data_IF_400587569469
#
_entry.id   IF_400587569469
#
_cell.length_a   1.000
_cell.length_b   1.000
_cell.length_c   1.000
_cell.angle_alpha   90.00
_cell.angle_beta   90.00
_cell.angle_gamma   90.00
#
_symmetry.space_group_name_H-M   'P 1'
#
loop_
_entity.id
_entity.type
_entity.pdbx_description
1 polymer ?
2 non-polymer ?
3 water ?
#
# COMPACT_ATOMS: atom_id res chain seq x y z
N UNK A 6 22.55 8.49 15.78
CA UNK A 6 22.11 7.10 15.84
C UNK A 6 20.80 6.89 15.07
N UNK A 7 20.00 7.95 14.94
CA UNK A 7 18.70 7.81 14.22
C UNK A 7 18.99 7.30 12.80
N UNK A 8 20.13 7.67 12.24
CA UNK A 8 20.45 7.35 10.83
C UNK A 8 21.37 6.14 10.69
N UNK A 9 21.42 5.27 11.69
CA UNK A 9 22.34 4.12 11.69
C UNK A 9 22.15 3.19 10.48
N UNK A 10 20.93 3.02 9.89
CA UNK A 10 20.80 2.09 8.79
C UNK A 10 20.83 2.81 7.44
N UNK A 11 21.22 4.08 7.42
CA UNK A 11 21.17 4.89 6.22
C UNK A 11 22.57 5.25 5.73
N UNK A 12 22.67 5.47 4.42
CA UNK A 12 23.89 5.94 3.78
C UNK A 12 23.80 7.45 3.58
N UNK A 13 24.83 8.17 4.01
CA UNK A 13 24.86 9.61 3.79
C UNK A 13 25.33 9.90 2.37
N UNK A 14 24.55 10.69 1.64
CA UNK A 14 24.83 11.01 0.24
C UNK A 14 25.34 12.45 0.16
N UNK A 15 26.39 12.66 -0.65
CA UNK A 15 26.87 14.03 -0.81
C UNK A 15 26.02 14.77 -1.83
N UNK A 16 25.70 16.05 -1.59
CA UNK A 16 24.79 16.76 -2.51
C UNK A 16 25.29 16.88 -3.94
N UNK A 17 26.61 16.85 -4.15
CA UNK A 17 27.14 16.89 -5.52
C UNK A 17 26.73 15.69 -6.34
N UNK A 18 26.23 14.62 -5.71
CA UNK A 18 25.80 13.43 -6.42
C UNK A 18 24.33 13.45 -6.80
N UNK A 19 23.61 14.51 -6.46
CA UNK A 19 22.16 14.57 -6.62
C UNK A 19 21.82 15.72 -7.57
N UNK A 20 20.94 15.44 -8.53
CA UNK A 20 20.38 16.45 -9.42
C UNK A 20 18.88 16.35 -9.33
N UNK A 21 18.21 17.46 -9.05
CA UNK A 21 16.76 17.52 -9.00
C UNK A 21 16.24 18.04 -10.33
N UNK A 22 15.20 17.38 -10.85
CA UNK A 22 14.71 17.67 -12.20
C UNK A 22 13.32 18.29 -12.21
N UNK A 23 12.28 17.54 -11.84
CA UNK A 23 10.90 18.07 -11.86
C UNK A 23 10.23 17.83 -10.49
N UNK A 24 9.41 18.76 -10.04
CA UNK A 24 8.60 18.58 -8.80
C UNK A 24 7.53 17.51 -9.07
N UNK A 25 7.46 16.49 -8.22
CA UNK A 25 6.46 15.38 -8.37
C UNK A 25 5.51 15.38 -7.18
N UNK A 26 5.73 16.23 -6.21
CA UNK A 26 4.78 16.26 -5.11
C UNK A 26 5.24 17.20 -4.04
N UNK A 27 4.53 17.22 -2.94
CA UNK A 27 4.95 18.05 -1.81
C UNK A 27 5.19 17.16 -0.58
N UNK A 28 6.19 17.52 0.22
CA UNK A 28 6.38 16.96 1.54
C UNK A 28 5.74 17.86 2.58
N UNK A 29 6.00 17.58 3.85
CA UNK A 29 5.44 18.36 4.97
C UNK A 29 6.03 19.78 4.92
N UNK A 30 7.28 19.90 4.53
CA UNK A 30 7.92 21.21 4.49
C UNK A 30 9.02 21.21 3.43
N UNK A 31 8.63 21.11 2.18
CA UNK A 31 9.56 20.97 1.07
C UNK A 31 8.96 20.11 -0.02
N UNK A 32 9.47 20.29 -1.22
CA UNK A 32 8.95 19.57 -2.38
C UNK A 32 9.56 18.18 -2.46
N UNK A 33 8.89 17.32 -3.20
CA UNK A 33 9.42 16.04 -3.62
C UNK A 33 9.73 16.14 -5.11
N UNK A 34 10.90 15.65 -5.52
CA UNK A 34 11.36 15.80 -6.89
C UNK A 34 11.69 14.43 -7.49
N UNK A 35 11.58 14.37 -8.81
CA UNK A 35 12.21 13.30 -9.59
C UNK A 35 13.63 13.83 -9.85
N UNK A 36 14.63 12.96 -9.76
CA UNK A 36 15.99 13.38 -9.99
C UNK A 36 16.87 12.23 -10.41
N UNK A 37 18.18 12.45 -10.37
CA UNK A 37 19.15 11.43 -10.71
C UNK A 37 20.21 11.38 -9.62
N UNK A 38 20.74 10.19 -9.37
CA UNK A 38 21.75 9.98 -8.35
C UNK A 38 22.98 9.35 -8.97
N UNK A 39 24.14 9.98 -8.79
CA UNK A 39 25.43 9.42 -9.19
C UNK A 39 26.00 8.64 -8.02
N UNK A 40 26.50 7.43 -8.31
CA UNK A 40 27.43 6.73 -7.42
C UNK A 40 27.91 5.42 -8.03
N UNK A 45 24.59 5.19 -16.09
CA UNK A 45 25.26 5.03 -14.81
C UNK A 45 24.57 5.84 -13.71
N UNK A 46 24.00 6.98 -14.09
CA UNK A 46 23.13 7.71 -13.17
C UNK A 46 21.86 6.91 -12.94
N UNK A 47 21.35 6.94 -11.72
CA UNK A 47 20.18 6.15 -11.32
C UNK A 47 19.03 7.09 -11.04
N UNK A 48 17.84 6.85 -11.58
CA UNK A 48 16.70 7.72 -11.27
C UNK A 48 16.25 7.55 -9.82
N UNK A 49 15.88 8.67 -9.20
CA UNK A 49 15.50 8.67 -7.79
C UNK A 49 14.34 9.62 -7.57
N UNK A 50 13.64 9.42 -6.45
CA UNK A 50 12.73 10.40 -5.90
C UNK A 50 13.39 11.04 -4.68
N UNK A 51 13.19 12.34 -4.51
CA UNK A 51 13.94 13.16 -3.55
C UNK A 51 12.97 14.02 -2.78
N UNK A 52 12.86 13.79 -1.47
CA UNK A 52 12.03 14.61 -0.60
C UNK A 52 12.93 15.58 0.16
N UNK A 53 12.65 16.87 0.07
CA UNK A 53 13.47 17.88 0.72
C UNK A 53 12.81 18.42 1.99
N UNK A 54 13.65 18.96 2.86
CA UNK A 54 13.20 19.72 4.01
C UNK A 54 13.83 21.11 3.86
N UNK A 55 13.01 22.09 3.53
CA UNK A 55 13.51 23.39 3.10
C UNK A 55 13.61 24.36 4.28
N UNK A 56 14.30 25.47 4.03
CA UNK A 56 14.70 26.39 5.09
C UNK A 56 13.50 26.89 5.86
N UNK A 57 13.64 26.95 7.18
CA UNK A 57 12.58 27.40 8.06
C UNK A 57 11.79 26.29 8.73
N UNK A 58 12.14 25.03 8.48
CA UNK A 58 11.45 23.93 9.11
C UNK A 58 11.57 24.03 10.63
N UNK A 59 10.57 23.51 11.33
CA UNK A 59 10.54 23.53 12.78
C UNK A 59 11.32 22.36 13.35
N UNK A 60 11.53 22.42 14.68
CA UNK A 60 12.17 21.31 15.39
C UNK A 60 11.39 20.02 15.20
N UNK A 61 10.06 20.08 15.36
CA UNK A 61 9.24 18.89 15.16
C UNK A 61 9.38 18.35 13.75
N UNK A 62 9.43 19.24 12.75
CA UNK A 62 9.55 18.78 11.38
C UNK A 62 10.89 18.11 11.13
N UNK A 63 11.97 18.63 11.73
CA UNK A 63 13.28 18.01 11.58
C UNK A 63 13.30 16.63 12.22
N UNK A 64 12.73 16.50 13.41
CA UNK A 64 12.67 15.23 14.10
C UNK A 64 11.87 14.21 13.30
N UNK A 65 10.74 14.64 12.74
CA UNK A 65 9.94 13.72 11.95
C UNK A 65 10.65 13.34 10.66
N UNK A 66 11.35 14.28 10.04
CA UNK A 66 12.03 14.04 8.77
C UNK A 66 13.16 13.04 8.94
N UNK A 67 14.06 13.30 9.88
CA UNK A 67 15.18 12.39 10.11
C UNK A 67 14.69 11.06 10.68
N UNK A 68 13.61 11.09 11.48
CA UNK A 68 13.03 9.84 11.95
C UNK A 68 12.45 9.01 10.81
N UNK A 69 11.85 9.66 9.83
CA UNK A 69 11.37 8.94 8.65
C UNK A 69 12.53 8.31 7.89
N UNK A 70 13.58 9.09 7.65
CA UNK A 70 14.75 8.54 6.97
C UNK A 70 15.31 7.35 7.75
N UNK A 71 15.35 7.47 9.07
CA UNK A 71 15.92 6.42 9.89
C UNK A 71 15.18 5.11 9.77
N UNK A 72 13.84 5.15 9.85
CA UNK A 72 13.08 3.92 9.75
C UNK A 72 13.16 3.33 8.35
N UNK A 73 13.16 4.19 7.33
CA UNK A 73 13.27 3.69 5.96
C UNK A 73 14.60 2.99 5.72
N UNK A 74 15.68 3.52 6.28
CA UNK A 74 16.96 2.85 6.18
C UNK A 74 16.96 1.50 6.88
N UNK A 75 16.22 1.40 7.99
CA UNK A 75 16.13 0.14 8.71
C UNK A 75 15.45 -0.94 7.90
N UNK A 76 14.46 -0.57 7.10
CA UNK A 76 13.71 -1.58 6.35
C UNK A 76 14.55 -2.06 5.17
N UNK A 77 14.72 -3.38 5.06
CA UNK A 77 15.45 -4.00 3.96
C UNK A 77 14.65 -5.21 3.52
N UNK A 78 13.77 -5.00 2.54
CA UNK A 78 12.89 -6.07 2.10
C UNK A 78 12.48 -5.82 0.66
N UNK A 79 12.34 -6.90 -0.08
CA UNK A 79 11.95 -6.91 -1.51
C UNK A 79 10.67 -6.11 -1.77
N UNK A 80 9.76 -6.07 -0.79
CA UNK A 80 8.46 -5.46 -0.99
C UNK A 80 8.27 -4.16 -0.20
N UNK A 81 9.37 -3.50 0.16
CA UNK A 81 9.34 -2.19 0.82
C UNK A 81 10.23 -1.26 0.01
N UNK A 82 9.75 -0.04 -0.22
CA UNK A 82 10.53 0.94 -0.98
C UNK A 82 11.95 1.04 -0.43
N UNK A 83 12.91 1.16 -1.34
CA UNK A 83 14.33 1.18 -1.00
C UNK A 83 14.80 2.62 -0.80
N UNK A 84 15.46 2.86 0.32
CA UNK A 84 16.10 4.14 0.58
C UNK A 84 17.50 4.11 -0.02
N UNK A 85 17.76 5.00 -0.97
CA UNK A 85 19.12 5.13 -1.48
C UNK A 85 20.02 5.80 -0.44
N UNK A 86 19.51 6.80 0.26
CA UNK A 86 20.28 7.43 1.31
C UNK A 86 19.63 8.73 1.71
N UNK A 87 20.40 9.50 2.48
CA UNK A 87 19.92 10.73 3.09
C UNK A 87 20.99 11.78 2.97
N UNK A 88 20.58 13.03 2.85
CA UNK A 88 21.45 14.18 3.03
C UNK A 88 21.01 14.85 4.31
N UNK A 89 21.83 14.74 5.36
CA UNK A 89 21.56 15.40 6.63
C UNK A 89 22.59 16.46 6.99
N UNK A 90 23.76 16.43 6.37
CA UNK A 90 24.86 17.38 6.72
C UNK A 90 24.83 18.66 5.91
N UNK A 91 23.95 18.74 4.96
CA UNK A 91 23.85 19.94 4.14
C UNK A 91 22.39 20.33 4.01
N UNK A 92 22.16 21.56 3.56
CA UNK A 92 20.82 22.09 3.36
C UNK A 92 20.55 22.31 1.88
N UNK A 93 19.35 21.97 1.40
CA UNK A 93 18.27 21.36 2.17
C UNK A 93 18.55 19.89 2.44
N UNK A 94 18.00 19.37 3.54
CA UNK A 94 18.15 17.95 3.81
C UNK A 94 17.25 17.17 2.85
N UNK A 95 17.62 15.91 2.60
CA UNK A 95 16.95 15.13 1.58
C UNK A 95 16.81 13.68 2.01
N UNK A 96 15.68 13.09 1.65
CA UNK A 96 15.46 11.65 1.68
C UNK A 96 15.38 11.18 0.23
N UNK A 97 16.20 10.21 -0.15
CA UNK A 97 16.34 9.80 -1.55
C UNK A 97 16.00 8.33 -1.66
N UNK A 98 15.01 8.01 -2.50
CA UNK A 98 14.57 6.64 -2.68
C UNK A 98 14.73 6.22 -4.15
N UNK A 99 14.58 4.93 -4.37
CA UNK A 99 14.47 4.43 -5.73
C UNK A 99 13.25 5.05 -6.41
N UNK A 100 13.23 4.93 -7.74
CA UNK A 100 12.17 5.47 -8.58
C UNK A 100 11.64 4.36 -9.49
N UNK A 101 10.33 4.36 -9.71
CA UNK A 101 9.67 3.36 -10.56
C UNK A 101 8.95 4.06 -11.70
N UNK A 102 9.34 3.73 -12.93
CA UNK A 102 8.67 4.31 -14.08
C UNK A 102 7.19 3.92 -14.14
N UNK A 103 6.82 2.75 -13.61
CA UNK A 103 5.43 2.35 -13.62
C UNK A 103 4.59 3.09 -12.59
N UNK A 104 5.22 3.69 -11.58
CA UNK A 104 4.49 4.53 -10.65
C UNK A 104 3.66 3.79 -9.63
N UNK A 105 2.66 4.50 -9.11
CA UNK A 105 1.81 4.00 -8.05
C UNK A 105 0.80 2.99 -8.57
N UNK A 106 0.49 2.02 -7.72
CA UNK A 106 -0.31 0.87 -8.10
C UNK A 106 -1.75 1.26 -8.47
N UNK A 107 -2.34 2.23 -7.79
CA UNK A 107 -3.73 2.57 -8.10
C UNK A 107 -3.88 3.08 -9.53
N UNK A 108 -3.06 4.05 -9.88
CA UNK A 108 -3.11 4.60 -11.23
C UNK A 108 -2.68 3.56 -12.26
N UNK A 109 -1.66 2.76 -11.92
CA UNK A 109 -1.17 1.70 -12.79
C UNK A 109 -2.29 0.74 -13.18
N UNK A 110 -3.04 0.23 -12.22
CA UNK A 110 -4.09 -0.73 -12.58
C UNK A 110 -5.23 -0.07 -13.35
N UNK A 111 -5.56 1.19 -13.01
CA UNK A 111 -6.63 1.87 -13.74
C UNK A 111 -6.26 2.11 -15.20
N UNK A 112 -4.97 2.26 -15.49
CA UNK A 112 -4.47 2.48 -16.82
C UNK A 112 -4.18 1.19 -17.56
N UNK A 113 -4.36 0.04 -16.92
CA UNK A 113 -4.04 -1.26 -17.50
C UNK A 113 -5.17 -2.24 -17.25
N UNK A 114 -6.41 -1.75 -17.35
CA UNK A 114 -7.59 -2.52 -16.97
C UNK A 114 -7.65 -3.83 -17.76
N UNK A 115 -7.76 -4.95 -17.04
CA UNK A 115 -7.90 -6.25 -17.66
C UNK A 115 -6.65 -6.84 -18.29
N UNK A 116 -5.48 -6.26 -18.08
CA UNK A 116 -4.30 -6.69 -18.82
C UNK A 116 -3.52 -7.83 -18.16
N UNK A 117 -3.86 -8.22 -16.94
CA UNK A 117 -3.05 -9.20 -16.21
C UNK A 117 -3.84 -10.48 -15.97
N UNK A 118 -3.11 -11.55 -15.74
CA UNK A 118 -3.74 -12.80 -15.37
C UNK A 118 -4.08 -12.78 -13.88
N UNK A 119 -4.99 -13.67 -13.50
CA UNK A 119 -5.33 -13.79 -12.10
C UNK A 119 -4.09 -14.12 -11.28
N UNK A 120 -3.22 -14.98 -11.81
CA UNK A 120 -2.00 -15.34 -11.09
C UNK A 120 -1.09 -14.14 -10.89
N UNK A 121 -0.98 -13.26 -11.90
CA UNK A 121 -0.20 -12.05 -11.73
C UNK A 121 -0.79 -11.14 -10.67
N UNK A 122 -2.10 -10.98 -10.66
CA UNK A 122 -2.74 -10.13 -9.66
C UNK A 122 -2.51 -10.70 -8.25
N UNK A 123 -2.71 -12.01 -8.09
CA UNK A 123 -2.53 -12.63 -6.78
C UNK A 123 -1.07 -12.53 -6.35
N UNK A 124 -0.13 -12.64 -7.31
CA UNK A 124 1.27 -12.47 -6.98
C UNK A 124 1.60 -11.09 -6.46
N UNK A 125 0.94 -10.05 -7.00
CA UNK A 125 1.17 -8.71 -6.47
C UNK A 125 0.64 -8.59 -5.04
N UNK A 126 -0.48 -9.26 -4.76
CA UNK A 126 -1.00 -9.26 -3.40
C UNK A 126 -0.08 -10.00 -2.44
N UNK A 127 0.52 -11.11 -2.89
CA UNK A 127 1.44 -11.84 -2.04
C UNK A 127 2.65 -10.99 -1.68
N UNK A 128 3.16 -10.21 -2.65
CA UNK A 128 4.27 -9.33 -2.37
C UNK A 128 3.91 -8.23 -1.38
N UNK A 129 2.77 -7.58 -1.59
CA UNK A 129 2.32 -6.57 -0.64
C UNK A 129 2.20 -7.17 0.76
N UNK A 130 1.60 -8.36 0.85
CA UNK A 130 1.43 -9.02 2.15
C UNK A 130 2.77 -9.34 2.80
N UNK A 131 3.77 -9.75 2.00
CA UNK A 131 5.09 -10.04 2.57
C UNK A 131 5.74 -8.77 3.12
N UNK A 132 5.60 -7.65 2.39
CA UNK A 132 6.11 -6.40 2.90
C UNK A 132 5.42 -6.00 4.19
N UNK A 133 4.10 -6.17 4.24
CA UNK A 133 3.36 -5.83 5.46
C UNK A 133 3.70 -6.76 6.61
N UNK A 134 3.88 -8.06 6.35
CA UNK A 134 4.33 -8.96 7.39
C UNK A 134 5.66 -8.50 7.98
N UNK A 135 6.57 -8.07 7.12
CA UNK A 135 7.85 -7.53 7.57
C UNK A 135 7.67 -6.29 8.44
N UNK A 136 6.88 -5.32 7.96
CA UNK A 136 6.64 -4.12 8.76
C UNK A 136 6.02 -4.45 10.11
N UNK A 137 4.99 -5.28 10.12
CA UNK A 137 4.34 -5.63 11.37
C UNK A 137 5.33 -6.31 12.32
N UNK A 138 6.17 -7.21 11.80
CA UNK A 138 7.16 -7.90 12.61
C UNK A 138 8.19 -6.93 13.16
N UNK A 139 8.50 -5.89 12.39
CA UNK A 139 9.40 -4.81 12.80
C UNK A 139 8.71 -3.82 13.75
N UNK A 140 7.46 -4.13 14.15
CA UNK A 140 6.68 -3.28 15.05
C UNK A 140 6.38 -1.91 14.44
N UNK A 141 6.16 -1.87 13.13
CA UNK A 141 5.81 -0.64 12.44
C UNK A 141 4.37 -0.75 11.93
N UNK A 142 3.51 0.14 12.43
CA UNK A 142 2.13 0.23 11.98
C UNK A 142 2.06 1.27 10.87
N UNK A 143 1.57 0.86 9.70
CA UNK A 143 1.61 1.74 8.54
C UNK A 143 0.60 2.89 8.65
N UNK A 144 -0.66 2.56 8.94
CA UNK A 144 -1.78 3.50 9.14
C UNK A 144 -2.43 4.03 7.87
N UNK A 145 -1.81 3.83 6.70
CA UNK A 145 -2.33 4.42 5.47
C UNK A 145 -2.09 3.47 4.30
N UNK A 146 -2.27 2.17 4.54
CA UNK A 146 -2.08 1.21 3.47
C UNK A 146 -3.24 1.31 2.48
N UNK A 147 -2.90 1.46 1.21
CA UNK A 147 -3.83 1.70 0.11
C UNK A 147 -3.00 1.56 -1.15
N UNK A 148 -3.66 1.27 -2.29
CA UNK A 148 -2.91 1.11 -3.52
C UNK A 148 -2.15 2.38 -3.91
N UNK A 149 -2.65 3.55 -3.54
CA UNK A 149 -1.94 4.78 -3.85
C UNK A 149 -0.59 4.87 -3.16
N UNK A 150 -0.35 4.07 -2.11
CA UNK A 150 0.92 4.08 -1.39
C UNK A 150 1.79 2.89 -1.74
N UNK A 151 1.57 2.26 -2.91
CA UNK A 151 2.35 1.11 -3.34
C UNK A 151 2.94 1.41 -4.70
N UNK A 152 4.24 1.18 -4.85
CA UNK A 152 4.90 1.39 -6.14
C UNK A 152 5.09 0.06 -6.85
N UNK A 153 5.10 0.09 -8.18
CA UNK A 153 5.23 -1.12 -8.99
C UNK A 153 6.49 -1.01 -9.84
N UNK A 154 7.40 -1.96 -9.71
CA UNK A 154 8.61 -1.94 -10.54
C UNK A 154 8.39 -2.64 -11.88
N UNK A 155 9.44 -2.69 -12.71
CA UNK A 155 9.31 -3.25 -14.05
C UNK A 155 9.38 -4.77 -14.07
N UNK A 156 9.42 -5.41 -12.90
CA UNK A 156 9.17 -6.84 -12.76
C UNK A 156 7.81 -7.13 -12.13
N UNK A 157 6.94 -6.11 -12.03
CA UNK A 157 5.62 -6.23 -11.40
C UNK A 157 5.71 -6.42 -9.88
N UNK A 158 6.87 -6.15 -9.28
CA UNK A 158 7.03 -6.28 -7.83
C UNK A 158 6.47 -5.03 -7.17
N UNK A 159 5.61 -5.23 -6.18
CA UNK A 159 5.01 -4.13 -5.44
C UNK A 159 5.84 -3.78 -4.21
N UNK A 160 6.06 -2.49 -4.02
CA UNK A 160 6.85 -1.97 -2.90
C UNK A 160 5.97 -1.05 -2.06
N UNK A 161 5.73 -1.47 -0.82
CA UNK A 161 4.98 -0.63 0.11
C UNK A 161 5.77 0.63 0.39
N UNK A 162 5.08 1.77 0.35
CA UNK A 162 5.65 3.08 0.59
C UNK A 162 4.66 3.87 1.45
N UNK A 163 5.00 5.10 1.78
CA UNK A 163 4.06 5.99 2.43
C UNK A 163 4.33 7.41 1.93
N UNK A 164 3.45 7.90 1.07
CA UNK A 164 3.65 9.21 0.46
C UNK A 164 3.04 10.34 1.25
N UNK A 165 2.45 10.06 2.42
CA UNK A 165 1.71 11.06 3.16
C UNK A 165 0.28 11.17 2.66
N UNK A 166 -0.54 11.87 3.43
CA UNK A 166 -1.98 11.91 3.17
C UNK A 166 -2.33 12.62 1.87
N UNK A 185 -8.75 12.21 5.10
CA UNK A 185 -8.76 11.03 5.95
C UNK A 185 -9.28 9.83 5.15
N UNK A 186 -8.46 8.77 5.04
CA UNK A 186 -8.83 7.58 4.22
C UNK A 186 -9.85 6.67 4.91
N UNK A 187 -11.03 7.23 5.21
CA UNK A 187 -12.09 6.48 5.88
C UNK A 187 -12.27 5.11 5.25
N UNK A 188 -12.35 5.08 3.91
CA UNK A 188 -12.73 3.83 3.18
C UNK A 188 -11.71 2.71 3.31
N UNK A 189 -10.49 3.03 3.71
CA UNK A 189 -9.44 2.04 3.90
C UNK A 189 -9.20 1.69 5.36
N UNK A 190 -9.87 2.37 6.30
CA UNK A 190 -9.49 2.31 7.70
C UNK A 190 -10.43 1.44 8.51
N UNK A 191 -9.85 0.62 9.40
CA UNK A 191 -10.64 -0.28 10.22
C UNK A 191 -11.54 0.51 11.18
N UNK A 192 -12.68 -0.08 11.57
CA UNK A 192 -13.61 0.64 12.47
C UNK A 192 -12.99 1.15 13.77
N UNK A 193 -12.15 0.35 14.43
CA UNK A 193 -11.58 0.78 15.70
C UNK A 193 -10.62 1.94 15.51
N UNK A 194 -9.96 2.00 14.36
CA UNK A 194 -9.06 3.11 14.09
C UNK A 194 -9.84 4.39 13.85
N UNK A 195 -10.95 4.30 13.12
CA UNK A 195 -11.83 5.46 12.94
C UNK A 195 -12.45 5.86 14.27
N UNK A 196 -13.02 4.90 15.00
CA UNK A 196 -13.84 5.21 16.17
C UNK A 196 -13.00 5.77 17.31
N UNK A 197 -11.87 5.13 17.63
CA UNK A 197 -11.13 5.51 18.82
C UNK A 197 -9.62 5.59 18.61
N UNK A 198 -9.18 5.67 17.35
CA UNK A 198 -7.80 5.98 17.02
C UNK A 198 -6.87 4.82 17.35
N UNK A 199 -7.40 3.61 17.38
CA UNK A 199 -6.59 2.43 17.65
C UNK A 199 -6.04 1.90 16.33
N UNK A 200 -4.80 2.29 16.03
CA UNK A 200 -4.09 1.85 14.83
C UNK A 200 -3.09 0.78 15.23
N UNK A 201 -3.22 -0.40 14.65
CA UNK A 201 -2.33 -1.52 14.94
C UNK A 201 -2.10 -2.28 13.65
N UNK A 202 -1.26 -3.31 13.71
CA UNK A 202 -1.10 -4.16 12.54
C UNK A 202 -2.41 -4.83 12.14
N UNK A 203 -3.35 -4.97 13.08
CA UNK A 203 -4.66 -5.54 12.72
C UNK A 203 -5.55 -4.55 11.99
N UNK A 204 -5.43 -3.24 12.26
CA UNK A 204 -6.10 -2.28 11.39
C UNK A 204 -5.42 -2.21 10.03
N UNK A 205 -4.10 -2.41 9.97
CA UNK A 205 -3.43 -2.55 8.69
C UNK A 205 -3.96 -3.76 7.91
N UNK A 206 -4.33 -4.84 8.60
CA UNK A 206 -4.92 -6.00 7.90
C UNK A 206 -6.25 -5.64 7.25
N UNK A 207 -7.10 -4.88 7.95
CA UNK A 207 -8.32 -4.37 7.32
C UNK A 207 -7.98 -3.64 6.02
N UNK A 208 -7.02 -2.71 6.10
CA UNK A 208 -6.63 -1.94 4.93
C UNK A 208 -6.13 -2.86 3.82
N UNK A 209 -5.36 -3.89 4.20
CA UNK A 209 -4.87 -4.84 3.20
C UNK A 209 -6.04 -5.50 2.47
N UNK A 210 -7.11 -5.86 3.20
CA UNK A 210 -8.28 -6.39 2.52
C UNK A 210 -8.85 -5.43 1.48
N UNK A 211 -8.91 -4.14 1.82
CA UNK A 211 -9.34 -3.15 0.83
C UNK A 211 -8.38 -3.11 -0.36
N UNK A 212 -7.07 -3.17 -0.10
CA UNK A 212 -6.09 -3.23 -1.19
C UNK A 212 -6.32 -4.46 -2.08
N UNK A 213 -6.63 -5.62 -1.48
CA UNK A 213 -6.94 -6.79 -2.29
C UNK A 213 -8.09 -6.48 -3.24
N UNK A 214 -9.12 -5.83 -2.72
CA UNK A 214 -10.26 -5.46 -3.54
C UNK A 214 -9.86 -4.47 -4.64
N UNK A 215 -9.06 -3.47 -4.29
CA UNK A 215 -8.52 -2.55 -5.31
C UNK A 215 -7.78 -3.30 -6.42
N UNK A 216 -6.93 -4.26 -6.07
CA UNK A 216 -6.16 -4.96 -7.08
C UNK A 216 -7.07 -5.78 -7.97
N UNK A 217 -7.98 -6.53 -7.37
CA UNK A 217 -8.81 -7.45 -8.16
C UNK A 217 -9.83 -6.73 -9.03
N UNK A 218 -10.16 -5.47 -8.72
CA UNK A 218 -11.04 -4.64 -9.53
C UNK A 218 -10.29 -3.71 -10.47
N UNK A 219 -8.96 -3.78 -10.54
CA UNK A 219 -8.17 -2.84 -11.35
C UNK A 219 -8.38 -1.39 -10.91
N UNK A 220 -8.42 -1.17 -9.60
CA UNK A 220 -8.40 0.18 -9.10
C UNK A 220 -9.76 0.84 -8.96
N UNK A 221 -10.81 0.06 -8.76
CA UNK A 221 -12.10 0.67 -8.52
C UNK A 221 -12.12 1.41 -7.18
N UNK A 222 -13.01 2.38 -7.08
CA UNK A 222 -13.15 3.14 -5.84
C UNK A 222 -13.93 2.31 -4.82
N UNK A 223 -13.34 2.02 -3.66
CA UNK A 223 -14.08 1.25 -2.65
C UNK A 223 -15.37 1.94 -2.29
N UNK A 224 -16.46 1.18 -2.30
CA UNK A 224 -17.79 1.65 -1.94
C UNK A 224 -18.37 2.63 -2.95
N UNK A 225 -17.74 2.78 -4.12
CA UNK A 225 -18.22 3.63 -5.22
C UNK A 225 -18.59 5.00 -4.66
N UNK A 226 -19.79 5.51 -4.94
CA UNK A 226 -20.14 6.88 -4.62
C UNK A 226 -20.69 7.07 -3.20
N UNK A 227 -20.67 6.04 -2.35
CA UNK A 227 -21.12 6.24 -0.99
C UNK A 227 -20.26 7.29 -0.31
N UNK A 228 -20.90 8.16 0.47
CA UNK A 228 -20.16 9.14 1.25
C UNK A 228 -19.45 8.46 2.40
N UNK A 229 -18.48 9.17 2.98
CA UNK A 229 -17.76 8.63 4.13
C UNK A 229 -18.70 8.19 5.25
N UNK A 230 -19.71 9.02 5.57
CA UNK A 230 -20.66 8.66 6.61
C UNK A 230 -21.47 7.43 6.22
N UNK A 231 -21.85 7.33 4.94
CA UNK A 231 -22.58 6.16 4.46
C UNK A 231 -21.71 4.91 4.52
N UNK A 232 -20.41 5.03 4.25
CA UNK A 232 -19.52 3.87 4.35
C UNK A 232 -19.48 3.36 5.78
N UNK A 233 -19.27 4.25 6.73
CA UNK A 233 -19.17 3.82 8.13
C UNK A 233 -20.48 3.21 8.62
N UNK A 234 -21.61 3.80 8.21
CA UNK A 234 -22.91 3.26 8.59
C UNK A 234 -23.11 1.86 8.01
N UNK A 235 -22.75 1.66 6.73
CA UNK A 235 -22.89 0.35 6.13
C UNK A 235 -22.01 -0.68 6.85
N UNK A 236 -20.76 -0.32 7.13
CA UNK A 236 -19.85 -1.24 7.81
C UNK A 236 -20.38 -1.61 9.19
N UNK A 237 -20.87 -0.62 9.93
CA UNK A 237 -21.38 -0.90 11.27
C UNK A 237 -22.61 -1.78 11.22
N UNK A 238 -23.40 -1.69 10.16
CA UNK A 238 -24.56 -2.54 9.97
C UNK A 238 -24.21 -3.90 9.35
N UNK A 239 -22.92 -4.18 9.15
CA UNK A 239 -22.47 -5.49 8.70
C UNK A 239 -22.26 -5.64 7.20
N UNK A 240 -22.55 -4.62 6.41
CA UNK A 240 -22.35 -4.73 4.98
C UNK A 240 -20.85 -4.68 4.66
N UNK A 241 -20.47 -5.38 3.60
CA UNK A 241 -19.08 -5.47 3.16
C UNK A 241 -19.06 -5.38 1.65
N UNK A 242 -17.91 -4.97 1.10
CA UNK A 242 -17.79 -4.88 -0.34
C UNK A 242 -18.11 -6.23 -0.98
N UNK A 243 -18.82 -6.23 -2.11
CA UNK A 243 -19.12 -7.48 -2.80
C UNK A 243 -17.92 -7.96 -3.60
N UNK A 244 -18.03 -9.18 -4.10
CA UNK A 244 -16.89 -9.73 -4.82
C UNK A 244 -16.62 -8.94 -6.11
N UNK A 245 -15.34 -8.72 -6.42
CA UNK A 245 -14.98 -8.26 -7.77
C UNK A 245 -15.39 -9.28 -8.82
N UNK A 246 -15.47 -8.81 -10.06
CA UNK A 246 -15.67 -9.71 -11.19
C UNK A 246 -14.44 -10.58 -11.37
N UNK A 247 -14.69 -11.82 -11.81
CA UNK A 247 -13.61 -12.77 -12.16
C UNK A 247 -12.70 -13.10 -10.98
N UNK A 248 -13.22 -13.04 -9.74
CA UNK A 248 -12.37 -13.14 -8.57
C UNK A 248 -12.37 -14.56 -8.03
N UNK A 249 -11.20 -15.16 -7.80
CA UNK A 249 -11.16 -16.47 -7.15
C UNK A 249 -11.90 -16.45 -5.82
N UNK A 250 -12.67 -17.51 -5.59
CA UNK A 250 -13.40 -17.68 -4.34
C UNK A 250 -12.48 -17.53 -3.14
N UNK A 251 -11.30 -18.16 -3.20
CA UNK A 251 -10.39 -18.13 -2.06
C UNK A 251 -9.91 -16.71 -1.76
N UNK A 252 -9.74 -15.89 -2.80
CA UNK A 252 -9.30 -14.51 -2.62
C UNK A 252 -10.39 -13.66 -2.00
N UNK A 253 -11.64 -13.82 -2.45
CA UNK A 253 -12.72 -13.08 -1.80
C UNK A 253 -12.92 -13.52 -0.36
N UNK A 254 -12.83 -14.82 -0.08
CA UNK A 254 -12.95 -15.27 1.30
C UNK A 254 -11.89 -14.62 2.17
N UNK A 255 -10.66 -14.51 1.65
CA UNK A 255 -9.59 -13.94 2.43
C UNK A 255 -9.82 -12.46 2.71
N UNK A 256 -10.25 -11.69 1.70
CA UNK A 256 -10.51 -10.28 1.97
C UNK A 256 -11.65 -10.11 2.98
N UNK A 257 -12.65 -10.99 2.93
CA UNK A 257 -13.73 -10.92 3.90
C UNK A 257 -13.23 -11.15 5.32
N UNK A 258 -12.27 -12.05 5.50
CA UNK A 258 -11.71 -12.30 6.82
C UNK A 258 -10.93 -11.09 7.34
N UNK A 259 -10.31 -10.33 6.43
CA UNK A 259 -9.61 -9.12 6.82
C UNK A 259 -10.57 -8.06 7.36
N UNK A 260 -11.85 -8.14 6.99
CA UNK A 260 -12.84 -7.15 7.38
C UNK A 260 -13.71 -7.62 8.54
N UNK A 261 -13.21 -8.53 9.37
CA UNK A 261 -13.94 -8.87 10.58
C UNK A 261 -14.06 -7.65 11.46
N UNK A 262 -15.26 -7.42 11.99
CA UNK A 262 -15.47 -6.28 12.90
C UNK A 262 -14.56 -6.40 14.12
N UNK A 263 -14.51 -7.59 14.70
CA UNK A 263 -13.69 -7.86 15.88
C UNK A 263 -12.25 -7.99 15.45
N UNK A 264 -11.41 -7.04 15.91
CA UNK A 264 -10.02 -6.98 15.50
C UNK A 264 -9.29 -8.29 15.72
N UNK A 265 -9.57 -8.96 16.85
CA UNK A 265 -8.85 -10.18 17.20
C UNK A 265 -9.15 -11.33 16.26
N UNK A 266 -10.25 -11.28 15.50
CA UNK A 266 -10.64 -12.37 14.62
C UNK A 266 -9.97 -12.28 13.26
N UNK A 267 -9.35 -11.15 12.93
CA UNK A 267 -8.74 -11.00 11.63
C UNK A 267 -7.48 -11.85 11.54
N UNK A 268 -7.13 -12.30 10.34
CA UNK A 268 -5.85 -12.97 10.16
C UNK A 268 -4.69 -12.06 10.51
N UNK A 269 -3.58 -12.64 10.98
CA UNK A 269 -2.33 -11.89 11.03
C UNK A 269 -1.69 -11.89 9.64
N UNK A 270 -0.73 -10.98 9.42
CA UNK A 270 -0.07 -10.95 8.12
C UNK A 270 0.64 -12.28 7.81
N UNK A 271 1.14 -12.97 8.84
CA UNK A 271 1.77 -14.28 8.57
C UNK A 271 0.76 -15.26 7.96
N UNK A 272 -0.48 -15.22 8.42
CA UNK A 272 -1.51 -16.13 7.90
C UNK A 272 -1.86 -15.75 6.46
N UNK A 273 -1.93 -14.46 6.19
CA UNK A 273 -2.24 -13.96 4.83
C UNK A 273 -1.15 -14.43 3.86
N UNK A 274 0.12 -14.21 4.21
CA UNK A 274 1.21 -14.65 3.34
C UNK A 274 1.15 -16.15 3.10
N UNK A 275 0.93 -16.92 4.18
CA UNK A 275 0.86 -18.37 4.04
C UNK A 275 -0.25 -18.81 3.09
N UNK A 276 -1.44 -18.23 3.24
CA UNK A 276 -2.57 -18.57 2.38
C UNK A 276 -2.28 -18.21 0.93
N UNK A 277 -1.76 -17.00 0.69
CA UNK A 277 -1.49 -16.58 -0.68
C UNK A 277 -0.40 -17.43 -1.31
N UNK A 278 0.64 -17.77 -0.55
CA UNK A 278 1.69 -18.65 -1.05
C UNK A 278 1.09 -19.99 -1.50
N UNK A 279 0.23 -20.57 -0.66
CA UNK A 279 -0.34 -21.88 -0.98
C UNK A 279 -1.21 -21.81 -2.24
N UNK A 280 -1.97 -20.73 -2.41
CA UNK A 280 -2.80 -20.60 -3.60
C UNK A 280 -1.92 -20.48 -4.84
N UNK A 281 -0.85 -19.69 -4.76
CA UNK A 281 0.03 -19.53 -5.91
C UNK A 281 0.74 -20.83 -6.27
N UNK A 282 1.15 -21.60 -5.26
CA UNK A 282 1.90 -22.82 -5.55
C UNK A 282 1.03 -23.96 -6.04
N UNK A 283 -0.28 -23.89 -5.78
CA UNK A 283 -1.26 -24.82 -6.33
C UNK A 283 -2.27 -23.99 -7.11
N UNK A 284 -1.89 -23.49 -8.29
CA UNK A 284 -2.70 -22.46 -8.96
C UNK A 284 -4.07 -22.91 -9.43
N UNK A 285 -4.32 -24.21 -9.54
CA UNK A 285 -5.68 -24.66 -9.83
C UNK A 285 -6.66 -24.20 -8.77
N UNK A 286 -6.17 -23.94 -7.55
CA UNK A 286 -7.01 -23.41 -6.48
C UNK A 286 -7.67 -22.10 -6.86
N UNK A 287 -7.10 -21.34 -7.79
CA UNK A 287 -7.63 -20.03 -8.14
C UNK A 287 -8.66 -20.08 -9.26
N UNK A 288 -8.88 -21.25 -9.85
CA UNK A 288 -9.84 -21.37 -10.95
C UNK A 288 -11.29 -21.30 -10.48
N UNK A 289 -11.55 -21.64 -9.23
CA UNK A 289 -12.89 -21.57 -8.67
C UNK A 289 -13.22 -20.11 -8.34
N UNK A 290 -14.25 -19.56 -8.97
CA UNK A 290 -14.55 -18.13 -8.88
C UNK A 290 -15.76 -17.89 -7.98
N UNK A 291 -15.71 -16.81 -7.23
CA UNK A 291 -16.87 -16.39 -6.46
C UNK A 291 -17.95 -15.84 -7.40
N UNK A 292 -19.21 -16.13 -7.07
CA UNK A 292 -20.32 -15.65 -7.87
C UNK A 292 -20.37 -14.13 -7.84
N UNK A 293 -20.34 -13.52 -9.01
CA UNK A 293 -20.46 -12.07 -9.11
C UNK A 293 -21.94 -11.69 -9.14
N UNK A 294 -22.32 -10.75 -8.29
CA UNK A 294 -23.70 -10.29 -8.25
C UNK A 294 -23.88 -9.20 -9.31
N UNK A 295 -24.63 -9.47 -10.37
CA UNK A 295 -24.81 -8.45 -11.40
C UNK A 295 -25.66 -7.30 -10.85
N UNK A 296 -25.29 -6.10 -11.29
CA UNK A 296 -26.01 -4.84 -10.97
C UNK A 296 -26.88 -4.47 -12.17
N UNK A 297 -26.92 -5.36 -13.14
CA UNK A 297 -27.70 -5.14 -14.36
C UNK A 297 -27.79 -6.44 -15.14
N UNK A 298 -29.01 -6.86 -15.46
CA UNK A 298 -29.25 -8.06 -16.25
C UNK A 298 -29.76 -7.68 -17.63
N UNK A 299 -29.23 -8.35 -18.65
CA UNK A 299 -29.65 -8.14 -20.03
C UNK A 299 -30.45 -9.36 -20.47
N UNK A 300 -31.65 -9.13 -20.99
CA UNK A 300 -32.46 -10.18 -21.58
C UNK A 300 -32.12 -10.28 -23.06
N UNK A 301 -31.67 -11.46 -23.49
CA UNK A 301 -31.44 -11.73 -24.91
C UNK A 301 -31.78 -13.18 -25.18
N UNK A 302 -32.23 -13.50 -26.40
CA UNK A 302 -32.69 -14.87 -26.72
C UNK A 302 -31.56 -15.91 -26.68
X LIG B 1 10.37 9.82 0.67
X LIG B 1 10.36 9.63 -0.72
X LIG B 1 9.62 8.56 -1.23
X LIG B 1 8.93 7.70 -0.37
X LIG B 1 8.94 7.88 1.02
X LIG B 1 9.67 8.96 1.53
X LIG B 1 8.25 6.93 1.81
X LIG B 1 7.94 6.11 4.07
X LIG B 1 7.78 4.74 3.82
X LIG B 1 7.34 3.84 4.81
X LIG B 1 7.08 4.32 6.09
X LIG B 1 7.27 5.67 6.36
X LIG B 1 7.69 6.55 5.37
X LIG B 1 11.06 10.49 -1.57
X LIG B 1 8.74 8.63 -3.47
X LIG B 1 7.91 8.23 -5.59
X LIG B 1 6.89 9.76 -4.20
X LIG B 1 8.87 6.62 -7.06
X LIG B 1 7.62 6.94 -8.78
X LIG B 1 7.22 7.78 -7.83
X LIG B 1 5.93 11.40 -2.68
X LIG B 1 5.20 12.72 -2.79
X LIG B 1 3.86 12.54 -3.44
X LIG B 1 4.06 12.02 -4.85
X LIG B 1 4.74 10.67 -4.83
X LIG B 1 7.14 2.47 4.49
X LIG B 1 6.02 2.28 3.82
X LIG B 1 7.05 1.74 5.58
X LIG B 1 8.08 1.99 3.74
X LIG B 1 8.39 7.03 3.17
X LIG B 1 9.68 8.34 -2.57
X LIG B 1 8.80 7.98 -4.64
X LIG B 1 6.94 9.11 -5.37
X LIG B 1 7.79 9.53 -3.23
X LIG B 1 7.99 7.58 -6.76
X LIG B 1 8.64 6.22 -8.30
X LIG B 1 5.92 10.64 -3.95
X LIG B 1 7.69 5.98 1.27
X LIG B 1 3.21 13.82 -3.49
#
# INVERSE_FOLDING_TARGET
>A
GDPNQAVLKFTTEIHPSCVTRQKVIGAGEFGEVYKGMLKTSSGKKEVPVAIKTLKAGYTEKQRVDFLGEAGIMGQFSHHNIIRLEGVISKYKPMMIITEYMENGALDKFLREKDGEFSVLQLVGMLRGIAAGMKYLANMNYVHRDLAARNILVNSNLVCKVSDFGLSRVLEDDPEATYTTSGGKIPIRWTAPEAISYRKFTSASDVWSFGIVMWEVMTYGERPYWELSNHEVMKAINDGFRLPTPMDCPSAIYQLMMQCWQQERARRPKFADIVSILDKLIRAPDSLKTLADFDPRVSIRLPSTSG
>B hetero
1 HOT CAA CAB CAC CAD CAE CAF CAG CAJ CAK CAL CAM CAN CAO CAP CAR CAT CAV CAY CBA CBB CBD CBE CBF CBG CBH CBJ FBK FBL FBM NAH NAQ NAS NAU NAW NAX NAZ NBC OAI OBI
#
